data_IF_482457089727
#
_entry.id   IF_482457089727
#
_cell.length_a   1.000
_cell.length_b   1.000
_cell.length_c   1.000
_cell.angle_alpha   90.00
_cell.angle_beta   90.00
_cell.angle_gamma   90.00
#
_symmetry.space_group_name_H-M   'P 1'
#
loop_
_entity.id
_entity.type
_entity.pdbx_description
1 polymer ?
#
# COMPACT_ATOMS: atom_id res chain seq x y z
N UNK A 1 18.67 -26.77 18.27
CA UNK A 1 17.94 -24.84 17.77
C UNK A 1 16.31 -25.53 17.76
N UNK A 2 15.60 -25.31 18.38
CA UNK A 2 14.17 -25.20 18.28
C UNK A 2 13.83 -24.07 17.46
N UNK A 3 13.86 -24.10 16.10
CA UNK A 3 13.43 -23.08 15.12
C UNK A 3 11.48 -22.64 15.63
N UNK A 4 11.61 -21.19 16.22
CA UNK A 4 10.18 -21.00 16.80
C UNK A 4 9.32 -21.70 15.46
N UNK A 5 7.96 -21.70 15.63
CA UNK A 5 6.97 -22.06 14.82
C UNK A 5 6.58 -20.73 14.55
N UNK A 6 6.36 -20.41 13.11
CA UNK A 6 5.99 -19.03 12.36
C UNK A 6 4.25 -19.37 12.76
N UNK A 7 3.61 -18.21 12.96
CA UNK A 7 2.09 -17.60 12.86
C UNK A 7 1.48 -17.74 11.58
N UNK A 8 0.70 -18.93 11.88
CA UNK A 8 -0.26 -19.51 10.75
C UNK A 8 -1.40 -18.39 10.58
N UNK A 9 -1.72 -17.80 9.37
CA UNK A 9 -2.72 -17.15 8.85
C UNK A 9 -3.73 -17.80 7.53
N UNK A 10 -4.70 -17.58 7.27
CA UNK A 10 -5.33 -17.53 5.75
C UNK A 10 -4.93 -16.55 5.17
N UNK A 11 -5.03 -17.21 3.69
CA UNK A 11 -5.38 -15.67 2.87
C UNK A 11 -6.62 -14.73 2.97
N UNK A 12 -7.30 -15.10 3.61
CA UNK A 12 -8.65 -14.73 3.56
C UNK A 12 -8.78 -13.76 5.01
N UNK A 13 -8.23 -14.17 6.50
CA UNK A 13 -7.48 -13.29 7.52
C UNK A 13 -6.61 -12.17 7.18
N UNK A 14 -5.18 -12.57 6.66
CA UNK A 14 -4.28 -11.81 6.21
C UNK A 14 -4.84 -10.51 5.21
N UNK A 15 -5.36 -10.94 4.16
CA UNK A 15 -5.64 -9.55 3.10
C UNK A 15 -7.05 -8.74 3.74
N UNK A 16 -7.51 -9.03 4.61
CA UNK A 16 -8.38 -8.46 5.28
C UNK A 16 -7.79 -7.37 5.88
N UNK A 17 -6.26 -7.63 6.99
CA UNK A 17 -5.65 -6.77 7.78
C UNK A 17 -5.02 -6.29 7.21
N UNK A 18 -4.48 -6.38 5.87
CA UNK A 18 -3.60 -5.58 4.86
C UNK A 18 -4.41 -4.82 4.32
N UNK A 19 -5.66 -4.91 3.53
CA UNK A 19 -6.47 -3.86 3.30
C UNK A 19 -7.17 -2.96 4.28
N UNK A 20 -7.06 -3.17 5.81
CA UNK A 20 -7.52 -2.43 6.69
C UNK A 20 -6.33 -1.23 6.68
N UNK A 21 -5.37 -1.96 6.86
CA UNK A 21 -4.21 -0.80 6.87
C UNK A 21 -3.96 -0.05 5.79
N UNK A 22 -4.58 -0.10 4.88
CA UNK A 22 -4.55 0.89 3.24
C UNK A 22 -5.75 1.90 3.85
N UNK A 23 -7.03 1.71 4.27
CA UNK A 23 -8.19 2.27 4.21
C UNK A 23 -8.16 2.62 5.37
N UNK A 24 -7.54 2.58 6.47
CA UNK A 24 -7.74 3.28 7.63
C UNK A 24 -6.30 4.38 8.24
N UNK A 25 -6.89 5.65 8.21
CA UNK A 25 -5.77 6.33 8.48
C UNK A 25 -5.34 6.26 10.19
N UNK A 26 -3.84 6.99 9.53
CA UNK A 26 -3.09 6.24 10.91
C UNK A 26 -3.61 7.64 11.93
N UNK A 27 -3.09 7.33 13.28
CA UNK A 27 -3.43 8.37 14.38
C UNK A 27 -2.79 9.62 14.07
N UNK A 28 -3.67 10.72 14.18
CA UNK A 28 -3.42 11.77 13.60
C UNK A 28 -3.48 12.91 12.02
N UNK A 29 -3.55 11.39 11.16
CA UNK A 29 -3.26 11.52 10.27
C UNK A 29 -4.23 12.40 9.28
N UNK A 30 -5.23 12.48 9.78
CA UNK A 30 -6.37 13.51 9.56
C UNK A 30 -5.93 15.03 9.68
N UNK A 31 -5.37 15.18 10.72
CA UNK A 31 -4.67 16.85 11.23
C UNK A 31 -3.57 16.90 10.14
N UNK A 32 -2.67 15.83 10.08
CA UNK A 32 -1.68 15.98 8.91
C UNK A 32 -1.94 16.39 7.47
N UNK A 33 -3.24 15.61 7.43
CA UNK A 33 -3.76 15.70 5.74
C UNK A 33 -4.44 17.33 5.46
N UNK A 34 -5.02 17.76 6.64
CA UNK A 34 -5.93 19.23 6.60
C UNK A 34 -4.44 20.26 6.52
N UNK A 35 -3.56 19.84 7.22
CA UNK A 35 -2.34 20.90 7.27
C UNK A 35 -2.26 20.79 5.97
N UNK A 36 -1.64 19.28 5.42
CA UNK A 36 -0.86 19.42 3.84
C UNK A 36 -1.94 20.34 3.00
N UNK A 37 -2.82 19.52 3.06
CA UNK A 37 -4.20 19.98 1.95
C UNK A 37 -3.96 22.19 2.07
N UNK A 38 -3.85 22.34 3.39
CA UNK A 38 -3.88 23.78 3.20
C UNK A 38 -2.83 24.45 3.15
N UNK A 39 -1.55 24.01 3.34
CA UNK A 39 -0.19 24.14 2.55
C UNK A 39 -0.12 24.47 0.81
N UNK A 40 -0.71 23.11 0.55
CA UNK A 40 -0.44 22.94 -0.96
C UNK A 40 -1.21 23.58 -1.40
N UNK A 41 -2.63 24.57 -0.94
CA UNK A 41 -3.83 24.90 -1.57
C UNK A 41 -4.67 23.80 -2.38
N UNK A 42 -4.75 22.62 -2.19
CA UNK A 42 -5.37 21.74 -3.02
C UNK A 42 -5.96 20.97 -1.78
N UNK A 43 -7.45 20.40 -2.33
CA UNK A 43 -8.79 19.80 -1.40
C UNK A 43 -7.68 18.66 -0.69
N UNK A 44 -8.25 18.36 0.73
CA UNK A 44 -7.81 17.62 1.27
C UNK A 44 -8.46 16.24 1.05
N UNK A 45 -9.42 15.96 0.71
CA UNK A 45 -9.42 14.14 0.06
C UNK A 45 -8.73 13.84 -1.25
N UNK A 46 -7.56 15.03 -1.83
CA UNK A 46 -6.58 14.47 -3.15
C UNK A 46 -5.04 14.15 -1.99
N UNK A 47 -5.04 14.59 -1.20
CA UNK A 47 -4.12 14.27 -0.38
C UNK A 47 -4.50 13.50 0.75
N UNK A 48 -5.44 12.41 0.64
CA UNK A 48 -6.21 11.62 1.38
C UNK A 48 -6.31 10.59 0.46
N UNK A 49 -6.53 10.36 -0.56
CA UNK A 49 -6.11 9.44 -1.43
C UNK A 49 -5.10 9.26 -1.94
N UNK A 50 -3.61 9.93 -2.29
CA UNK A 50 -2.95 9.95 -2.53
C UNK A 50 -1.71 9.33 -1.12
N UNK A 51 -2.32 9.46 -0.22
CA UNK A 51 -1.40 8.54 1.35
C UNK A 51 -2.21 7.05 0.47
N UNK A 52 -3.54 6.92 0.70
CA UNK A 52 -4.32 5.74 0.28
C UNK A 52 -3.07 5.01 -0.24
N UNK A 53 -3.35 5.72 -1.72
CA UNK A 53 -2.35 5.03 -2.82
C UNK A 53 -0.93 4.62 -2.47
N UNK A 54 -0.21 5.76 -1.98
CA UNK A 54 0.91 5.12 -1.45
C UNK A 54 1.11 3.47 -0.32
N UNK A 55 -0.02 4.13 0.61
CA UNK A 55 -0.42 2.56 0.72
C UNK A 55 -0.45 1.33 0.62
N UNK A 56 -1.47 1.53 -0.27
CA UNK A 56 -1.80 0.11 -1.43
C UNK A 56 -0.72 -0.26 -2.12
N UNK A 57 0.20 1.19 -2.68
CA UNK A 57 1.09 0.28 -3.34
C UNK A 57 2.74 -0.55 -2.47
N UNK A 58 2.76 0.23 -1.21
CA UNK A 58 3.69 -0.48 -0.48
C UNK A 58 3.26 -1.80 0.45
N UNK A 59 1.99 -2.09 0.24
CA UNK A 59 1.64 -3.34 0.43
C UNK A 59 1.63 -4.32 -0.72
N UNK A 60 1.15 -3.88 -2.04
CA UNK A 60 1.40 -4.70 -3.57
C UNK A 60 2.98 -4.88 -3.36
N UNK A 61 3.61 -3.90 -3.08
CA UNK A 61 4.72 -4.34 -3.61
C UNK A 61 5.44 -5.30 -2.28
N UNK A 62 5.06 -5.24 -1.09
CA UNK A 62 5.48 -5.80 -0.31
C UNK A 62 5.66 -7.59 -0.69
N UNK A 63 3.95 -7.85 -1.01
CA UNK A 63 3.67 -9.14 -1.62
C UNK A 63 4.29 -9.74 -2.58
N UNK A 64 4.68 -9.01 -3.77
CA UNK A 64 5.49 -9.06 -4.41
C UNK A 64 7.17 -9.70 -4.12
N UNK A 65 7.43 -9.05 -3.21
CA UNK A 65 8.63 -9.35 -2.99
C UNK A 65 8.88 -10.40 -1.94
N UNK A 66 7.97 -9.94 -0.86
CA UNK A 66 8.37 -11.04 -0.20
C UNK A 66 7.31 -12.49 -0.11
N UNK A 67 6.77 -12.47 -0.57
CA UNK A 67 5.93 -13.64 -1.02
C UNK A 67 6.97 -14.89 -2.31
N UNK A 68 6.88 -15.62 -2.14
CA UNK A 68 7.12 -16.84 -3.48
C UNK A 68 6.36 -16.82 -4.36
N UNK A 69 6.61 -17.81 -5.05
CA UNK A 69 5.59 -18.21 -6.09
C UNK A 69 4.94 -19.25 -4.98
N UNK A 70 3.69 -19.69 -5.46
CA UNK A 70 2.50 -20.41 -4.82
C UNK A 70 1.12 -20.37 -4.91
N UNK A 71 0.59 -21.23 -4.55
CA UNK A 71 -1.37 -21.26 -4.55
C UNK A 71 -1.38 -20.40 -3.78
N UNK A 72 -1.07 -20.27 -2.14
CA UNK A 72 -1.41 -19.62 -1.16
C UNK A 72 -1.03 -18.34 -1.44
N UNK A 73 0.26 -18.05 -2.18
CA UNK A 73 0.97 -16.59 -2.04
C UNK A 73 -0.49 -16.00 -3.47
N UNK A 74 -0.61 -16.62 -4.28
CA UNK A 74 -1.16 -15.86 -5.50
C UNK A 74 -3.01 -15.91 -5.00
N UNK A 75 -3.38 -16.85 -4.14
CA UNK A 75 -4.57 -16.62 -3.32
C UNK A 75 -4.65 -14.94 -2.35
N UNK A 76 -3.37 -15.25 -1.63
CA UNK A 76 -3.44 -13.98 -1.37
C UNK A 76 -3.47 -12.50 -2.07
N UNK A 77 -2.61 -12.47 -2.82
CA UNK A 77 -2.82 -11.45 -3.88
C UNK A 77 -4.17 -11.16 -4.36
N UNK A 78 -4.36 -12.80 -4.83
CA UNK A 78 -5.85 -12.20 -5.44
C UNK A 78 -6.82 -11.61 -4.45
N UNK A 79 -7.07 -12.12 -3.37
CA UNK A 79 -8.00 -11.86 -2.00
C UNK A 79 -7.64 -10.33 -1.87
N UNK A 80 -6.37 -9.86 -1.93
CA UNK A 80 -5.84 -8.58 -1.29
C UNK A 80 -6.39 -8.09 -2.41
N UNK A 81 -6.43 -8.12 -3.53
CA UNK A 81 -6.75 -7.01 -4.86
C UNK A 81 -8.59 -6.86 -4.87
N UNK A 82 -8.90 -8.07 -4.82
CA UNK A 82 -10.70 -8.23 -4.42
C UNK A 82 -11.56 -7.21 -3.40
N UNK A 83 -10.45 -7.26 -2.24
CA UNK A 83 -10.94 -6.93 -1.18
C UNK A 83 -10.56 -5.36 -1.14
N UNK A 84 -9.30 -5.10 -1.71
CA UNK A 84 -9.38 -3.66 -1.95
C UNK A 84 -10.20 -2.84 -2.68
N UNK A 85 -10.58 -3.38 -4.27
CA UNK A 85 -11.52 -3.07 -5.13
C UNK A 85 -12.95 -2.77 -4.39
N UNK A 86 -13.40 -4.33 -3.57
CA UNK A 86 -14.39 -3.95 -2.36
C UNK A 86 -14.48 -2.22 -1.72
N UNK A 87 -13.46 -2.32 -1.25
CA UNK A 87 -13.35 -1.53 -0.13
C UNK A 87 -13.28 0.02 -0.55
N UNK A 88 -13.16 0.22 -1.91
CA UNK A 88 -12.72 1.37 -2.79
C UNK A 88 -13.94 1.44 -3.60
N UNK A 89 -15.13 0.93 -3.28
CA UNK A 89 -16.80 1.20 -3.72
C UNK A 89 -17.18 2.38 -3.78
N UNK A 90 -16.59 3.56 -4.29
CA UNK A 90 -17.38 4.94 -4.41
C UNK A 90 -18.25 4.69 -5.60
N UNK A 91 -19.49 4.84 -5.39
CA UNK A 91 -20.56 4.07 -6.73
C UNK A 91 -20.38 5.57 -7.90
N UNK A 92 -20.29 6.49 -7.72
CA UNK A 92 -20.00 7.64 -8.13
C UNK A 92 -18.91 8.44 -9.18
N UNK A 93 -17.70 7.36 -8.61
CA UNK A 93 -16.34 7.39 -9.00
C UNK A 93 -15.81 6.15 -9.59
N UNK A 94 -14.83 5.90 -10.52
CA UNK A 94 -14.40 4.96 -11.21
C UNK A 94 -12.92 4.56 -10.16
N UNK A 95 -13.15 4.66 -9.05
CA UNK A 95 -12.26 5.02 -8.05
C UNK A 95 -11.20 4.05 -8.03
N UNK A 96 -11.59 2.57 -8.60
CA UNK A 96 -10.67 1.42 -8.79
C UNK A 96 -9.80 1.84 -9.70
N UNK A 97 -10.43 2.12 -10.77
CA UNK A 97 -9.41 2.63 -12.02
C UNK A 97 -8.40 3.69 -11.82
N UNK A 98 -8.94 4.64 -10.82
CA UNK A 98 -8.00 6.01 -10.62
C UNK A 98 -6.88 4.36 -9.66
N UNK A 99 -7.04 3.87 -8.85
CA UNK A 99 -5.90 3.47 -8.11
C UNK A 99 -5.12 2.73 -8.64
N UNK A 100 -5.96 1.79 -9.62
CA UNK A 100 -4.70 0.93 -10.54
C UNK A 100 -4.09 2.02 -11.34
N UNK A 101 -4.59 2.95 -12.22
CA UNK A 101 -3.80 3.75 -13.11
C UNK A 101 -2.37 4.67 -11.69
N UNK A 102 -2.66 4.53 -10.63
CA UNK A 102 -1.60 5.26 -9.84
C UNK A 102 -0.75 4.17 -8.97
N UNK A 103 -1.23 3.13 -9.44
CA UNK A 103 -0.26 1.78 -8.44
C UNK A 103 0.56 1.96 -9.78
N UNK A 104 0.01 1.69 -11.39
CA UNK A 104 0.95 1.27 -12.38
C UNK A 104 2.14 2.11 -12.59
N UNK A 105 1.40 3.70 -12.05
CA UNK A 105 2.08 5.19 -12.16
C UNK A 105 3.56 4.33 -11.21
N UNK A 106 3.42 4.03 -9.94
CA UNK A 106 4.09 3.87 -9.11
C UNK A 106 5.27 2.85 -9.35
N UNK A 107 4.96 1.51 -9.93
CA UNK A 107 5.94 0.69 -10.53
C UNK A 107 6.31 0.85 -11.73
N UNK A 108 6.09 1.77 -12.64
CA UNK A 108 6.61 1.77 -13.86
C UNK A 108 7.76 2.93 -13.63
N UNK A 109 8.19 4.18 -12.35
CA UNK A 109 9.40 4.84 -11.99
C UNK A 109 9.98 3.90 -11.17
N UNK A 110 9.46 2.96 -10.33
CA UNK A 110 10.40 2.07 -10.04
C UNK A 110 11.21 1.26 -10.53
N UNK A 111 10.14 0.62 -12.04
CA UNK A 111 11.24 -0.34 -13.08
C UNK A 111 12.07 0.51 -13.68
N UNK A 112 11.26 2.25 -13.89
CA UNK A 112 12.89 2.24 -14.62
C UNK A 112 14.45 3.51 -13.93
N UNK A 113 14.10 2.96 -12.71
CA UNK A 113 15.36 3.62 -11.44
C UNK A 113 15.92 1.99 -11.33
N UNK A 114 17.30 2.43 -11.09
CA UNK A 114 18.23 1.11 -10.62
C UNK A 114 17.85 1.28 -8.95
N UNK A 115 17.35 0.24 -8.69
CA UNK A 115 16.48 -0.72 -7.25
C UNK A 115 17.65 0.51 -5.99
N UNK A 116 18.62 1.46 -6.02
CA UNK A 116 19.35 1.69 -5.14
C UNK A 116 18.48 2.62 -3.94
N UNK A 117 17.97 3.14 -4.46
CA UNK A 117 16.67 3.53 -3.31
C UNK A 117 15.64 3.77 -3.99
N UNK A 118 14.60 2.64 -4.06
CA UNK A 118 13.06 2.29 -3.97
C UNK A 118 11.87 3.07 -3.28
N UNK A 119 12.27 3.58 -2.22
CA UNK A 119 11.96 4.61 -0.98
C UNK A 119 11.70 6.17 -1.38
N UNK A 120 12.78 6.67 -1.77
CA UNK A 120 13.27 7.86 -2.80
C UNK A 120 12.42 7.59 -3.95
N UNK A 121 12.30 6.81 -4.58
CA UNK A 121 11.52 7.14 -5.99
C UNK A 121 10.28 6.86 -5.54
N UNK A 122 9.27 6.22 -4.67
CA UNK A 122 8.44 6.56 -4.47
C UNK A 122 8.01 7.84 -4.26
N UNK A 123 8.66 8.02 -3.09
CA UNK A 123 8.72 9.46 -2.49
C UNK A 123 8.70 10.74 -3.69
N UNK A 124 9.50 10.62 -4.65
CA UNK A 124 9.78 11.28 -5.83
C UNK A 124 8.21 11.51 -6.80
N UNK A 125 7.50 10.23 -6.70
CA UNK A 125 6.55 10.39 -7.38
C UNK A 125 5.46 10.55 -6.82
N UNK A 126 5.45 10.66 -5.24
CA UNK A 126 4.32 11.04 -4.09
C UNK A 126 3.92 12.63 -4.79
N UNK A 127 5.26 13.22 -4.27
CA UNK A 127 5.05 14.45 -4.60
C UNK A 127 4.62 15.03 -6.10
N UNK A 128 5.83 14.24 -6.93
CA UNK A 128 4.79 14.99 -8.45
C UNK A 128 3.24 14.99 -8.48
N UNK A 129 2.88 14.30 -8.10
CA UNK A 129 1.15 14.00 -7.82
C UNK A 129 0.32 15.49 -7.77
N UNK A 130 0.75 16.28 -6.93
CA UNK A 130 0.23 17.43 -6.18
C UNK A 130 1.31 18.65 -7.40
N UNK A 131 2.17 18.14 -8.75
CA UNK A 131 2.59 18.70 -9.50
C UNK A 131 3.44 20.38 -9.18
N UNK A 132 2.76 21.62 -10.07
CA UNK A 132 3.67 22.75 -9.34
C UNK A 132 2.78 23.61 -7.86
N UNK A 133 1.77 23.15 -7.33
CA UNK A 133 1.31 23.34 -5.92
C UNK A 133 2.46 23.36 -4.87
N UNK A 134 3.23 21.63 -5.33
CA UNK A 134 4.25 20.83 -4.57
C UNK A 134 5.38 21.30 -4.50
N UNK A 135 5.73 22.56 -5.32
CA UNK A 135 7.62 22.94 -5.47
C UNK A 135 7.69 23.63 -3.94
N UNK A 136 6.80 24.22 -3.45
CA UNK A 136 7.65 25.04 -2.06
C UNK A 136 8.19 24.10 -1.19
N UNK A 137 6.98 22.88 -1.01
CA UNK A 137 7.43 21.95 -0.37
C UNK A 137 7.68 20.68 -1.30
N UNK A 138 8.67 19.87 -1.91
CA UNK A 138 8.61 19.26 -3.16
C UNK A 138 9.69 18.19 -2.02
N UNK A 139 10.51 18.36 -1.51
CA UNK A 139 11.72 18.06 -0.35
C UNK A 139 10.86 17.26 0.66
N UNK A 140 9.90 18.00 1.25
CA UNK A 140 9.27 17.77 3.00
C UNK A 140 8.30 16.55 2.00
N UNK A 141 7.39 16.74 0.95
CA UNK A 141 6.65 15.81 0.32
C UNK A 141 7.45 14.50 0.22
N UNK A 142 8.45 14.84 -0.53
CA UNK A 142 9.51 13.60 -1.14
C UNK A 142 9.45 12.86 -0.03
N UNK A 143 10.04 13.03 1.27
CA UNK A 143 10.56 12.99 2.75
C UNK A 143 9.06 11.95 3.59
N UNK A 144 8.36 12.82 3.07
CA UNK A 144 6.99 11.99 3.90
C UNK A 144 6.57 10.76 2.81
N UNK A 145 6.29 11.21 1.65
CA UNK A 145 6.30 9.93 0.98
C UNK A 145 6.91 8.71 1.00
N UNK A 146 8.40 9.17 0.93
CA UNK A 146 9.35 7.84 1.49
C UNK A 146 9.40 7.09 2.96
N UNK A 147 9.12 7.91 3.47
CA UNK A 147 8.81 7.47 4.77
C UNK A 147 7.55 6.84 5.12
N UNK A 148 6.26 6.81 4.54
CA UNK A 148 5.08 6.25 4.51
C UNK A 148 5.45 4.76 3.62
N UNK A 149 5.93 5.14 2.70
CA UNK A 149 5.97 3.68 1.78
C UNK A 149 7.65 3.35 2.33
N UNK A 150 8.46 3.52 2.83
CA UNK A 150 9.54 2.70 3.58
C UNK A 150 9.13 2.11 4.49
N UNK A 151 8.34 2.60 5.75
CA UNK A 151 8.12 1.98 6.90
C UNK A 151 7.00 1.15 6.50
N UNK A 152 5.80 1.01 5.50
CA UNK A 152 5.50 0.10 6.00
C UNK A 152 5.55 -0.41 5.11
N UNK A 153 6.43 -0.64 3.83
CA UNK A 153 6.97 -2.16 2.93
C UNK A 153 7.74 -2.56 4.06
N UNK A 154 8.27 -2.23 5.29
CA UNK A 154 9.96 -3.17 6.25
C UNK A 154 8.49 -3.80 6.86
N UNK A 155 7.50 -3.23 7.42
CA UNK A 155 6.43 -3.96 8.13
C UNK A 155 6.13 -4.91 8.05
N UNK A 156 5.35 -4.61 6.74
CA UNK A 156 4.33 -5.70 5.96
C UNK A 156 5.37 -6.97 5.73
N UNK A 157 6.76 -6.37 5.35
CA UNK A 157 8.01 -7.56 4.43
C UNK A 157 8.15 -8.32 5.87
N UNK A 158 8.28 -7.76 7.11
CA UNK A 158 8.24 -8.46 8.49
C UNK A 158 7.57 -9.30 8.84
N UNK A 159 6.48 -8.70 8.68
CA UNK A 159 5.33 -9.27 8.86
C UNK A 159 4.77 -10.65 8.07
N UNK A 160 4.67 -10.47 6.92
CA UNK A 160 5.13 -11.63 5.88
C UNK A 160 6.02 -12.62 5.59
N UNK A 161 7.09 -12.37 6.57
CA UNK A 161 8.78 -13.32 6.81
C UNK A 161 8.26 -14.75 7.97
N UNK A 162 7.42 -13.60 9.00
CA UNK A 162 6.69 -14.65 10.11
C UNK A 162 5.38 -15.19 10.15
N UNK A 163 4.92 -15.16 9.04
CA UNK A 163 3.92 -16.04 9.05
C UNK A 163 3.71 -16.98 7.42
N UNK A 164 3.37 -18.36 8.31
CA UNK A 164 2.81 -19.54 7.28
C UNK A 164 1.32 -19.52 7.03
N UNK A 165 1.54 -19.06 5.58
CA UNK A 165 0.19 -19.41 4.80
C UNK A 165 -0.26 -20.37 4.57
N UNK A 166 -1.27 -21.10 5.26
CA UNK A 166 -2.12 -22.27 5.08
C UNK A 166 -3.37 -22.15 4.08
N UNK A 167 -3.81 -23.20 3.78
CA UNK A 167 -4.70 -23.48 2.91
C UNK A 167 -6.38 -23.32 3.78
N UNK A 168 -7.30 -22.85 3.15
CA UNK A 168 -8.73 -23.07 3.66
C UNK A 168 -9.10 -24.53 3.30
N UNK A 169 -9.20 -25.83 4.15
CA UNK A 169 -9.53 -26.61 3.94
C UNK A 169 -11.15 -26.38 3.55
N UNK A 170 -11.63 -26.72 2.06
CA UNK A 170 -12.70 -26.85 1.50
C UNK A 170 -14.25 -28.00 2.32
N UNK A 171 -14.22 -27.83 3.23
CA UNK A 171 -14.69 -29.20 4.02
C UNK A 171 -15.71 -28.99 4.92
N UNK A 172 -16.40 -27.87 4.96
CA UNK A 172 -17.20 -27.39 5.66
C UNK A 172 -18.39 -26.77 5.03
N UNK A 173 -18.62 -27.35 4.34
CA UNK A 173 -20.07 -27.00 3.20
C UNK A 173 -20.68 -28.78 3.10
N UNK A 174 -20.81 -29.30 3.62
CA UNK A 174 -21.71 -30.67 3.57
C UNK A 174 -23.41 -30.04 3.97
#
# INVERSE_FOLDING_TARGET
MKIPSRRQATAIELSAVLVQIVVEPGAGEAEVVQSLAQELGVPAGMVQLEMLHARAFAIDMALKVSLGEGREADQLRDQYAARLRAADADPDVDAWDLMQDRLETYASVVDAQDAADLASTVGRCFAGTFGQAAAPMAGDLMHLGSRLFGTLFEEVSALLAEIELIEVESDDFD
#
